data_IF_883986514385
#
_entry.id   IF_883986514385
#
_cell.length_a   1.000
_cell.length_b   1.000
_cell.length_c   1.000
_cell.angle_alpha   90.00
_cell.angle_beta   90.00
_cell.angle_gamma   90.00
#
_symmetry.space_group_name_H-M   'P 1'
#
loop_
_entity.id
_entity.type
_entity.pdbx_description
1 polymer ?
#
# COMPACT_ATOMS: atom_id res chain seq x y z
N UNK A 1 -22.74 -11.60 -16.57
CA UNK A 1 -24.32 -11.19 -16.14
C UNK A 1 -23.89 -10.45 -14.86
N UNK A 2 -24.25 -9.54 -13.80
CA UNK A 2 -23.77 -9.02 -12.77
C UNK A 2 -25.11 -10.04 -12.03
N UNK A 3 -25.01 -10.78 -10.90
CA UNK A 3 -25.99 -11.26 -10.17
C UNK A 3 -26.84 -9.95 -9.31
N UNK A 4 -28.05 -10.02 -9.20
CA UNK A 4 -28.90 -9.43 -8.43
C UNK A 4 -28.35 -9.49 -7.09
N UNK A 5 -28.68 -8.03 -6.63
CA UNK A 5 -28.23 -8.15 -5.29
C UNK A 5 -28.16 -8.41 -4.58
N UNK A 6 -29.56 -9.08 -4.48
CA UNK A 6 -30.37 -10.14 -3.46
C UNK A 6 -29.58 -11.10 -3.28
N UNK A 7 -28.22 -11.30 -4.10
CA UNK A 7 -27.28 -12.57 -4.19
C UNK A 7 -26.11 -12.65 -3.12
N UNK A 8 -25.65 -10.59 -2.42
CA UNK A 8 -24.88 -10.86 -1.72
C UNK A 8 -24.70 -11.61 -0.50
N UNK A 9 -26.17 -11.19 0.25
CA UNK A 9 -25.92 -11.99 1.70
C UNK A 9 -26.11 -13.31 1.60
N UNK A 10 -26.92 -14.19 0.67
CA UNK A 10 -26.91 -15.82 0.28
C UNK A 10 -25.12 -16.32 0.06
N UNK A 11 -24.56 -15.32 -0.76
CA UNK A 11 -23.17 -15.65 -1.77
C UNK A 11 -22.45 -15.14 0.00
N UNK A 12 -22.11 -14.48 1.12
CA UNK A 12 -21.92 -14.52 2.37
C UNK A 12 -22.07 -15.87 2.69
N UNK A 13 -23.80 -16.28 2.82
CA UNK A 13 -23.60 -17.22 3.84
C UNK A 13 -23.14 -19.03 3.15
N UNK A 14 -23.00 -18.72 1.66
CA UNK A 14 -22.12 -19.81 0.89
C UNK A 14 -20.81 -19.70 1.33
N UNK A 15 -20.11 -18.78 2.03
CA UNK A 15 -18.89 -19.14 2.24
C UNK A 15 -18.51 -20.04 3.45
N UNK A 16 -19.67 -20.36 4.06
CA UNK A 16 -19.92 -21.27 5.67
C UNK A 16 -19.69 -22.71 4.78
N UNK A 17 -20.01 -22.90 3.36
CA UNK A 17 -20.03 -24.31 3.00
C UNK A 17 -18.51 -24.64 2.14
N UNK A 18 -17.92 -25.53 2.56
CA UNK A 18 -16.63 -25.75 1.89
C UNK A 18 -16.81 -25.76 0.53
N UNK A 19 -17.93 -26.61 -0.34
CA UNK A 19 -17.57 -27.00 -1.60
C UNK A 19 -18.72 -25.45 -2.12
N UNK A 20 -19.17 -24.67 -1.65
CA UNK A 20 -19.49 -23.28 -2.12
C UNK A 20 -18.80 -22.11 -2.28
N UNK A 21 -17.74 -22.71 -1.39
CA UNK A 21 -17.02 -21.27 -0.61
C UNK A 21 -16.02 -20.40 -1.65
N UNK A 22 -15.19 -21.70 -2.90
CA UNK A 22 -14.64 -20.76 -3.92
C UNK A 22 -15.35 -19.79 -4.84
N UNK A 23 -16.75 -20.60 -5.31
CA UNK A 23 -17.71 -20.12 -6.05
C UNK A 23 -18.28 -18.38 -4.88
N UNK A 24 -18.53 -18.66 -3.80
CA UNK A 24 -18.65 -17.55 -2.70
C UNK A 24 -17.76 -16.75 -3.16
N UNK A 25 -16.61 -16.96 -2.81
CA UNK A 25 -15.66 -15.67 -2.76
C UNK A 25 -15.20 -15.30 -4.12
N UNK A 26 -15.42 -16.21 -5.22
CA UNK A 26 -15.19 -15.42 -7.09
C UNK A 26 -16.69 -14.59 -7.00
N UNK A 27 -17.38 -14.80 -6.58
CA UNK A 27 -18.68 -13.80 -6.79
C UNK A 27 -18.79 -12.75 -5.91
N UNK A 28 -18.25 -12.65 -4.75
CA UNK A 28 -18.26 -11.52 -3.68
C UNK A 28 -16.77 -10.68 -4.18
N UNK A 29 -16.16 -11.60 -4.92
CA UNK A 29 -15.14 -10.54 -5.19
C UNK A 29 -14.89 -9.73 -6.55
N UNK A 30 -16.11 -10.14 -7.56
CA UNK A 30 -16.44 -9.58 -9.32
C UNK A 30 -17.16 -8.54 -8.08
N UNK A 31 -18.15 -8.99 -7.62
CA UNK A 31 -18.95 -7.70 -7.32
C UNK A 31 -18.52 -6.92 -6.71
N UNK A 32 -17.46 -6.85 -5.49
CA UNK A 32 -16.84 -5.66 -4.81
C UNK A 32 -16.02 -4.89 -5.91
N UNK A 33 -15.21 -5.74 -6.92
CA UNK A 33 -14.50 -4.55 -7.69
C UNK A 33 -15.41 -3.90 -8.38
N UNK A 34 -16.46 -4.27 -9.57
CA UNK A 34 -17.08 -3.28 -9.67
C UNK A 34 -17.96 -2.25 -9.04
N UNK A 35 -18.60 -2.84 -7.77
CA UNK A 35 -19.27 -1.71 -7.12
C UNK A 35 -18.39 -0.66 -6.27
N UNK A 36 -16.93 -0.59 -6.08
CA UNK A 36 -15.91 0.11 -5.79
C UNK A 36 -15.86 1.38 -6.48
N UNK A 37 -16.35 1.58 -7.78
CA UNK A 37 -16.45 2.70 -8.49
C UNK A 37 -17.76 2.82 -8.88
N UNK A 38 -18.90 2.22 -8.93
CA UNK A 38 -20.21 2.25 -9.87
C UNK A 38 -20.96 2.72 -8.61
N UNK A 39 -20.62 2.34 -7.27
CA UNK A 39 -21.43 2.05 -6.16
C UNK A 39 -21.13 2.18 -4.57
N UNK A 40 -20.85 3.24 -4.31
CA UNK A 40 -19.82 3.50 -3.29
C UNK A 40 -20.78 2.83 -1.79
N UNK A 41 -22.24 3.21 -1.91
CA UNK A 41 -22.96 2.85 -1.01
C UNK A 41 -23.23 1.40 -0.81
N UNK A 42 -23.62 0.68 -1.94
CA UNK A 42 -23.51 -0.85 -1.45
C UNK A 42 -22.12 -1.42 -1.52
N UNK A 43 -21.32 -0.76 -1.92
CA UNK A 43 -19.12 -1.30 -1.44
C UNK A 43 -19.35 -1.08 0.25
N UNK A 44 -19.71 0.16 0.81
CA UNK A 44 -19.44 0.40 2.37
C UNK A 44 -20.54 -0.85 2.72
N UNK A 45 -21.98 -0.64 2.37
CA UNK A 45 -22.94 -2.18 2.89
C UNK A 45 -22.58 -3.14 3.26
N UNK A 46 -21.24 -3.63 2.38
CA UNK A 46 -21.33 -5.10 2.06
C UNK A 46 -20.06 -5.29 2.70
N UNK A 47 -19.12 -3.90 2.87
CA UNK A 47 -18.30 -4.12 4.03
C UNK A 47 -18.52 -4.55 5.65
N UNK A 48 -19.90 -3.83 5.64
CA UNK A 48 -20.74 -4.40 7.54
C UNK A 48 -21.22 -5.53 6.80
N UNK A 49 -21.50 -6.33 5.98
CA UNK A 49 -22.27 -7.32 6.18
C UNK A 49 -21.27 -8.30 6.29
N UNK A 50 -19.71 -8.32 5.69
CA UNK A 50 -19.13 -9.22 5.23
C UNK A 50 -18.37 -9.42 6.88
N UNK A 51 -18.05 -8.15 7.25
CA UNK A 51 -17.42 -8.25 9.14
C UNK A 51 -18.27 -8.77 9.97
N UNK A 52 -19.42 -8.19 10.03
CA UNK A 52 -20.79 -8.36 10.88
C UNK A 52 -21.41 -10.03 10.40
N UNK A 53 -21.33 -10.79 9.89
CA UNK A 53 -22.04 -11.31 9.90
C UNK A 53 -21.10 -12.94 10.42
N UNK A 54 -21.87 -14.13 10.91
CA UNK A 54 -21.05 -14.85 11.57
C UNK A 54 -20.38 -15.75 11.14
N UNK A 55 -19.24 -15.97 11.31
CA UNK A 55 -18.10 -17.11 10.97
C UNK A 55 -17.27 -16.24 10.17
N UNK A 56 -18.01 -15.05 8.95
CA UNK A 56 -17.74 -14.72 7.93
C UNK A 56 -15.87 -14.57 8.00
N UNK A 57 -15.74 -14.15 8.89
CA UNK A 57 -14.32 -12.93 9.47
C UNK A 57 -13.01 -14.65 9.50
N UNK A 58 -13.48 -15.40 9.64
CA UNK A 58 -12.72 -16.41 10.63
C UNK A 58 -13.00 -17.27 9.21
N UNK A 59 -13.53 -17.72 9.01
CA UNK A 59 -13.81 -18.11 7.56
C UNK A 59 -12.57 -17.89 6.29
N UNK A 60 -12.73 -16.69 6.41
CA UNK A 60 -11.67 -15.79 5.46
C UNK A 60 -10.08 -15.80 5.81
N UNK A 61 -9.99 -15.71 7.07
CA UNK A 61 -8.36 -15.88 7.98
C UNK A 61 -8.19 -17.61 7.43
N UNK A 62 -9.19 -18.32 7.54
CA UNK A 62 -8.96 -19.81 7.60
C UNK A 62 -7.75 -19.99 6.00
N UNK A 63 -8.85 -19.37 5.05
CA UNK A 63 -8.14 -19.33 3.56
C UNK A 63 -6.87 -18.33 3.38
N UNK A 64 -6.70 -17.45 4.12
CA UNK A 64 -5.19 -17.07 3.74
C UNK A 64 -4.51 -17.62 4.92
N UNK A 65 -4.56 -18.38 5.96
CA UNK A 65 -3.74 -19.57 6.88
C UNK A 65 -3.54 -20.97 5.77
N UNK A 66 -4.83 -21.06 5.12
CA UNK A 66 -4.29 -21.86 4.07
C UNK A 66 -3.24 -21.93 2.53
N UNK A 67 -3.45 -21.01 2.49
CA UNK A 67 -2.55 -20.02 1.41
C UNK A 67 -1.27 -20.21 1.59
N UNK A 68 -0.78 -19.52 3.07
CA UNK A 68 0.28 -19.21 3.79
C UNK A 68 1.11 -20.78 3.77
N UNK A 69 0.14 -21.58 4.58
CA UNK A 69 1.01 -22.92 4.44
C UNK A 69 1.06 -23.19 3.12
N UNK A 70 0.34 -23.20 2.12
CA UNK A 70 0.65 -24.27 0.83
C UNK A 70 1.99 -23.14 0.07
N UNK A 71 2.28 -21.86 0.18
CA UNK A 71 3.75 -20.85 0.06
C UNK A 71 4.86 -21.28 1.23
N UNK A 72 4.91 -21.42 2.12
CA UNK A 72 6.01 -22.06 3.02
C UNK A 72 6.09 -23.58 2.36
N UNK A 73 5.16 -24.32 2.25
CA UNK A 73 5.55 -25.58 1.17
C UNK A 73 6.17 -25.71 -0.29
N UNK A 74 6.31 -24.01 -0.29
CA UNK A 74 6.86 -23.62 -1.90
C UNK A 74 5.85 -24.27 -2.80
N UNK A 75 4.69 -25.19 -3.20
CA UNK A 75 3.82 -25.53 -3.85
C UNK A 75 2.39 -24.91 -4.11
N UNK A 76 2.63 -23.07 -4.23
CA UNK A 76 1.27 -21.91 -4.34
C UNK A 76 0.90 -22.79 -5.74
N UNK A 77 -0.24 -22.84 -6.29
CA UNK A 77 -1.07 -23.33 -7.42
C UNK A 77 -1.64 -21.83 -7.97
N UNK A 78 -2.11 -21.71 -9.15
CA UNK A 78 -2.37 -20.56 -9.69
C UNK A 78 -3.47 -20.46 -9.31
N UNK A 79 -4.39 -21.55 -9.26
CA UNK A 79 -5.93 -21.71 -8.70
C UNK A 79 -6.12 -21.35 -6.95
N UNK A 80 -4.87 -21.73 -6.19
CA UNK A 80 -4.88 -20.97 -5.16
C UNK A 80 -4.45 -19.57 -4.87
N UNK A 81 -3.77 -19.05 -5.59
CA UNK A 81 -3.55 -17.55 -5.63
C UNK A 81 -4.70 -16.88 -5.94
N UNK A 82 -5.52 -17.43 -7.10
CA UNK A 82 -6.94 -16.79 -7.27
C UNK A 82 -7.68 -16.26 -6.05
N UNK A 83 -7.35 -17.82 -5.64
CA UNK A 83 -8.74 -17.60 -4.42
C UNK A 83 -8.39 -16.58 -3.47
N UNK A 84 -6.73 -16.84 -2.94
CA UNK A 84 -6.48 -16.02 -1.66
C UNK A 84 -6.75 -14.50 -1.97
N UNK A 85 -6.26 -13.74 -3.34
CA UNK A 85 -6.38 -12.53 -3.80
C UNK A 85 -8.07 -12.45 -4.13
N UNK A 86 -8.86 -13.12 -3.86
CA UNK A 86 -10.42 -13.29 -3.60
C UNK A 86 -10.85 -12.15 -2.21
N UNK A 87 -10.12 -13.40 -1.51
CA UNK A 87 -10.61 -13.08 0.16
C UNK A 87 -9.88 -11.51 0.28
N UNK A 88 -8.52 -11.55 -0.39
CA UNK A 88 -8.23 -10.36 -0.08
C UNK A 88 -8.62 -9.41 -0.57
N UNK A 89 -9.46 -9.04 -1.84
CA UNK A 89 -10.47 -8.47 -2.10
C UNK A 89 -11.43 -7.89 -1.37
N UNK A 90 -12.04 -8.89 -0.77
CA UNK A 90 -13.18 -8.60 0.60
C UNK A 90 -12.58 -8.05 1.69
N UNK A 91 -11.48 -8.35 1.87
CA UNK A 91 -10.43 -7.28 2.98
C UNK A 91 -10.42 -6.03 2.84
N UNK A 92 -10.04 -5.54 1.43
CA UNK A 92 -9.80 -4.35 0.88
C UNK A 92 -11.33 -3.56 1.12
N UNK A 93 -12.57 -3.84 1.10
CA UNK A 93 -13.77 -3.69 0.81
C UNK A 93 -14.13 -3.49 2.58
N UNK A 94 -13.30 -4.48 3.01
CA UNK A 94 -13.47 -3.96 5.01
C UNK A 94 -12.45 -3.03 5.28
N UNK A 95 -11.28 -3.16 5.15
CA UNK A 95 -10.20 -1.77 5.25
C UNK A 95 -10.79 -0.60 4.91
N UNK A 96 -11.41 -0.53 3.77
CA UNK A 96 -12.19 0.91 3.34
C UNK A 96 -12.94 1.67 4.40
N UNK A 97 -14.02 0.54 4.52
CA UNK A 97 -15.13 1.15 5.45
C UNK A 97 -14.55 1.87 6.84
N UNK A 98 -15.47 2.92 7.15
CA UNK A 98 -15.21 3.54 8.48
C UNK A 98 -15.45 3.33 9.47
N UNK A 99 -16.61 2.23 9.16
CA UNK A 99 -18.05 1.45 10.44
C UNK A 99 -16.99 0.29 10.99
N UNK A 100 -15.70 -0.59 9.90
CA UNK A 100 -15.34 -1.54 9.98
C UNK A 100 -13.62 -1.66 9.61
N UNK A 101 -12.78 -1.09 9.38
CA UNK A 101 -11.64 -0.31 9.53
C UNK A 101 -10.78 -0.55 11.03
N UNK A 102 -11.32 0.46 11.90
CA UNK A 102 -10.94 -0.09 13.03
C UNK A 102 -10.96 -1.44 13.71
N UNK A 103 -12.15 -1.80 13.79
CA UNK A 103 -12.85 -2.94 14.28
C UNK A 103 -11.88 -4.38 13.43
N UNK A 104 -11.30 -4.10 12.19
CA UNK A 104 -10.47 -4.91 11.23
C UNK A 104 -9.37 -5.14 11.94
N UNK A 105 -8.70 -3.73 12.46
CA UNK A 105 -7.32 -3.36 12.71
C UNK A 105 -7.38 -4.24 14.53
N UNK A 106 -8.46 -3.81 14.72
CA UNK A 106 -8.36 -4.24 16.70
C UNK A 106 -8.38 -5.80 16.60
N UNK A 107 -9.13 -6.39 15.52
CA UNK A 107 -9.10 -7.75 15.29
C UNK A 107 -8.11 -8.37 14.49
N UNK A 108 -6.71 -8.00 14.84
CA UNK A 108 -5.04 -8.32 14.61
C UNK A 108 -4.97 -9.30 13.19
N UNK A 109 -6.32 -9.04 12.53
CA UNK A 109 -6.59 -9.91 11.10
C UNK A 109 -5.71 -9.85 10.05
N UNK A 110 -5.65 -8.50 10.04
CA UNK A 110 -4.51 -7.67 8.93
C UNK A 110 -3.33 -8.20 8.97
N UNK A 111 -2.56 -8.50 10.61
CA UNK A 111 -1.15 -9.18 10.56
C UNK A 111 -1.14 -10.61 10.26
N UNK A 112 -1.84 -11.20 9.56
CA UNK A 112 -1.89 -12.16 9.04
C UNK A 112 -1.95 -12.35 7.22
N UNK A 113 -2.30 -11.25 6.87
CA UNK A 113 -1.59 -10.68 5.40
C UNK A 113 -0.35 -10.60 5.10
N UNK A 114 0.45 -9.98 6.86
CA UNK A 114 1.55 -9.62 6.31
C UNK A 114 2.81 -10.86 5.87
N UNK A 115 2.61 -12.24 6.00
CA UNK A 115 3.06 -13.37 6.04
C UNK A 115 3.03 -13.17 4.16
N UNK A 116 1.80 -12.83 3.68
CA UNK A 116 1.89 -13.31 2.04
C UNK A 116 2.55 -11.90 1.56
N UNK A 117 3.40 -10.85 1.89
CA UNK A 117 3.95 -10.24 1.05
C UNK A 117 5.28 -10.50 1.41
N UNK A 118 6.06 -11.12 2.54
CA UNK A 118 7.37 -11.28 2.75
C UNK A 118 7.51 -12.65 1.74
N UNK A 119 6.89 -13.51 1.33
CA UNK A 119 7.50 -15.00 0.61
C UNK A 119 8.01 -14.57 -0.50
N UNK A 120 9.43 -15.01 -0.53
CA UNK A 120 9.97 -14.98 -1.34
C UNK A 120 10.40 -16.11 -2.28
N UNK A 121 8.93 -16.15 -3.20
CA UNK A 121 8.82 -17.11 -3.99
C UNK A 121 8.51 -16.44 -5.29
N UNK A 122 9.60 -17.38 -6.11
CA UNK A 122 10.16 -16.76 -7.95
C UNK A 122 9.14 -17.22 -8.99
N UNK A 123 7.74 -16.99 -8.44
CA UNK A 123 6.85 -16.99 -9.62
C UNK A 123 5.85 -15.48 -9.85
N UNK A 124 6.22 -15.36 -11.08
CA UNK A 124 5.71 -14.55 -11.67
C UNK A 124 4.13 -14.28 -11.26
N UNK A 125 3.35 -15.58 -10.92
CA UNK A 125 2.03 -15.88 -10.29
C UNK A 125 1.72 -15.03 -8.73
N UNK A 126 2.94 -14.89 -8.36
CA UNK A 126 2.62 -14.78 -6.91
C UNK A 126 2.63 -13.01 -6.81
N UNK A 127 3.24 -12.09 -7.78
CA UNK A 127 2.99 -10.84 -7.20
C UNK A 127 2.01 -10.15 -7.32
N UNK A 128 0.88 -10.95 -8.24
CA UNK A 128 -0.21 -10.35 -7.74
C UNK A 128 -1.30 -10.65 -6.30
N UNK A 129 -0.43 -11.57 -5.89
CA UNK A 129 -0.94 -12.20 -4.09
C UNK A 129 -0.37 -10.79 -3.59
N UNK A 130 1.30 -10.66 -3.60
CA UNK A 130 1.85 -9.62 -3.19
C UNK A 130 1.38 -8.22 -2.96
N UNK A 131 0.75 -7.82 -4.23
CA UNK A 131 0.65 -6.64 -4.90
C UNK A 131 -1.24 -6.12 -4.05
N UNK A 132 -1.90 -7.15 -4.07
CA UNK A 132 -3.28 -7.39 -3.44
C UNK A 132 -3.01 -7.10 -2.19
N UNK A 133 -2.43 -8.28 -1.46
CA UNK A 133 -2.00 -8.02 0.04
C UNK A 133 -1.96 -6.65 0.68
N UNK A 134 -0.47 -5.91 -0.36
CA UNK A 134 -0.67 -4.92 0.14
C UNK A 134 -1.35 -3.80 -0.26
N UNK A 135 -1.87 -3.77 -0.79
CA UNK A 135 -3.36 -2.84 -1.13
C UNK A 135 -4.29 -3.08 0.17
N UNK A 136 -4.46 -4.21 0.71
CA UNK A 136 -5.15 -4.06 1.90
C UNK A 136 -4.40 -2.79 3.11
N UNK A 137 -3.24 -2.76 3.15
CA UNK A 137 -2.59 -2.52 4.33
C UNK A 137 -2.72 -0.98 3.65
N UNK A 138 -2.01 -1.00 2.60
CA UNK A 138 -2.25 0.72 1.84
C UNK A 138 -4.02 1.17 1.67
N UNK A 139 -4.63 0.78 1.88
CA UNK A 139 -5.96 1.30 2.23
C UNK A 139 -6.57 1.70 3.69
N UNK A 140 -5.88 0.68 4.55
CA UNK A 140 -6.20 0.79 5.84
C UNK A 140 -5.16 2.18 6.33
N UNK A 141 -4.50 2.56 5.68
CA UNK A 141 -3.71 3.66 6.07
C UNK A 141 -3.68 4.72 5.41
N UNK A 142 -4.60 4.53 4.48
CA UNK A 142 -4.78 5.87 3.39
C UNK A 142 -5.87 7.05 4.35
N UNK A 143 -6.40 6.57 5.15
CA UNK A 143 -7.11 7.44 5.82
C UNK A 143 -6.44 8.26 7.10
N UNK A 144 -5.29 7.92 7.07
CA UNK A 144 -4.20 8.55 8.22
C UNK A 144 -4.97 8.17 9.50
N UNK A 145 -5.76 7.07 10.40
CA UNK A 145 -6.66 7.42 11.23
C UNK A 145 -5.25 6.84 12.59
N UNK A 146 -4.50 7.65 13.45
CA UNK A 146 -3.57 7.04 14.57
C UNK A 146 -3.44 6.02 14.48
N UNK A 147 -5.00 5.33 15.41
CA UNK A 147 -4.89 4.08 15.87
C UNK A 147 -4.41 3.15 14.67
N UNK A 148 -4.89 3.12 13.24
CA UNK A 148 -4.21 2.67 12.01
C UNK A 148 -2.41 2.75 11.94
N UNK A 149 -2.40 3.85 11.79
CA UNK A 149 -0.51 4.55 11.87
C UNK A 149 -0.19 3.81 12.95
N UNK A 150 -0.37 3.60 14.39
CA UNK A 150 0.16 3.19 15.59
C UNK A 150 0.08 1.68 15.01
N UNK A 151 -0.83 1.21 14.64
CA UNK A 151 -1.33 -0.53 14.53
C UNK A 151 -0.03 -0.74 13.57
N UNK A 152 0.22 0.17 12.60
CA UNK A 152 1.18 -0.07 11.60
C UNK A 152 2.50 -0.11 11.92
N UNK A 153 3.03 0.66 12.38
CA UNK A 153 4.42 0.82 13.27
C UNK A 153 4.54 -0.32 14.54
N UNK A 154 3.55 -0.96 14.83
CA UNK A 154 3.69 -1.99 15.97
C UNK A 154 3.73 -3.13 15.46
N UNK A 155 3.29 -3.45 13.98
CA UNK A 155 3.18 -4.50 12.99
C UNK A 155 4.28 -4.82 12.00
N UNK A 156 5.20 -3.76 12.33
CA UNK A 156 6.49 -3.40 11.55
C UNK A 156 6.00 -2.91 9.99
N UNK A 157 5.28 -2.53 9.72
CA UNK A 157 5.07 -2.22 8.26
C UNK A 157 5.74 -1.34 7.18
N UNK A 158 6.48 -0.50 8.28
CA UNK A 158 7.83 -0.04 7.80
C UNK A 158 8.67 -0.71 7.22
N UNK A 159 9.56 -2.12 7.65
CA UNK A 159 10.35 -2.97 6.97
C UNK A 159 9.70 -3.97 5.92
N UNK A 160 8.56 -4.24 5.94
CA UNK A 160 7.91 -4.31 5.02
C UNK A 160 7.41 -3.84 3.84
N UNK A 161 7.42 -2.79 4.13
CA UNK A 161 7.67 -1.55 2.73
C UNK A 161 8.67 -1.82 1.87
N UNK A 162 10.12 -1.84 2.97
CA UNK A 162 11.24 -1.68 2.67
C UNK A 162 11.61 -3.14 1.69
N UNK A 163 11.35 -4.52 2.46
CA UNK A 163 11.34 -5.59 1.17
C UNK A 163 10.70 -5.28 0.06
N UNK A 164 9.30 -4.94 0.25
CA UNK A 164 8.35 -4.93 -1.12
C UNK A 164 9.13 -4.09 -1.97
N UNK A 165 9.50 -3.20 -1.69
CA UNK A 165 10.44 -2.14 -2.53
C UNK A 165 11.69 -2.75 -3.63
N UNK A 166 12.55 -3.60 -2.51
CA UNK A 166 13.26 -4.60 -3.07
C UNK A 166 13.25 -5.39 -3.95
N UNK A 167 12.12 -6.79 -3.73
CA UNK A 167 11.95 -7.68 -4.30
C UNK A 167 10.16 -7.92 -5.43
N UNK A 168 9.61 -6.60 -5.16
CA UNK A 168 8.40 -6.55 -5.57
C UNK A 168 8.40 -5.89 -7.04
N UNK A 169 7.19 -6.50 -7.46
CA UNK A 169 6.74 -5.99 -9.03
C UNK A 169 6.40 -3.98 -8.71
N UNK A 170 6.74 -3.51 -9.92
CA UNK A 170 6.56 -2.10 -10.43
C UNK A 170 5.70 -1.67 -9.15
N UNK A 171 4.41 -2.23 -9.00
CA UNK A 171 2.88 -2.00 -8.96
C UNK A 171 3.26 -2.19 -7.08
N UNK A 172 3.87 -3.34 -6.66
CA UNK A 172 4.11 -3.36 -5.21
C UNK A 172 5.01 -2.21 -4.31
N UNK A 173 6.41 -2.14 -5.29
CA UNK A 173 7.02 -0.66 -5.11
C UNK A 173 6.07 0.64 -5.01
N UNK A 174 5.31 0.86 -5.76
CA UNK A 174 4.28 1.70 -5.77
C UNK A 174 3.53 2.13 -4.24
N UNK A 175 3.01 0.53 -3.88
CA UNK A 175 1.68 0.54 -3.01
C UNK A 175 2.63 0.81 -1.70
N UNK A 176 3.90 0.01 -1.97
CA UNK A 176 4.46 0.26 -0.46
C UNK A 176 5.40 1.27 -0.36
N UNK A 177 5.46 2.49 -0.90
CA UNK A 177 6.04 4.08 -1.19
C UNK A 177 4.51 4.83 -0.92
N UNK A 178 3.14 4.28 -1.48
CA UNK A 178 2.01 5.42 -0.37
C UNK A 178 1.66 4.76 0.77
N UNK A 179 1.98 3.42 1.42
CA UNK A 179 2.17 3.18 2.38
C UNK A 179 2.88 3.73 3.68
N UNK A 180 4.79 4.04 3.08
CA UNK A 180 5.15 4.24 4.13
C UNK A 180 5.35 6.32 3.86
N UNK A 181 4.44 6.45 2.71
CA UNK A 181 4.41 7.81 2.57
C UNK A 181 3.05 8.46 3.59
N UNK A 182 2.08 7.61 3.63
CA UNK A 182 1.26 7.31 5.07
C UNK A 182 1.80 7.53 6.37
N UNK A 183 2.60 6.85 6.54
CA UNK A 183 3.29 6.39 7.91
C UNK A 183 4.00 8.02 8.01
N UNK A 184 4.58 8.81 7.36
CA UNK A 184 5.52 9.46 7.16
C UNK A 184 4.93 10.76 7.43
N UNK A 185 3.43 10.68 6.98
CA UNK A 185 2.77 12.06 7.61
C UNK A 185 1.99 12.46 8.54
N UNK A 186 2.26 10.93 9.18
CA UNK A 186 1.70 11.23 11.18
C UNK A 186 2.87 11.42 11.69
N UNK A 187 2.92 12.35 12.89
CA UNK A 187 3.39 12.98 14.01
C UNK A 187 4.22 11.28 14.39
N UNK A 188 3.11 9.95 14.83
CA UNK A 188 4.09 9.22 15.44
C UNK A 188 4.78 8.21 14.49
N UNK A 189 4.57 8.50 13.31
CA UNK A 189 5.35 7.84 11.70
C UNK A 189 6.38 8.69 11.94
N UNK A 190 6.48 9.78 11.56
CA UNK A 190 7.87 10.25 11.26
C UNK A 190 8.72 10.32 12.75
N UNK A 191 8.26 10.85 13.86
CA UNK A 191 8.90 10.35 15.10
C UNK A 191 9.79 9.20 15.10
N UNK A 192 8.39 7.90 14.73
CA UNK A 192 9.47 6.98 14.84
C UNK A 192 10.93 6.40 13.61
N UNK A 193 10.39 6.98 12.77
CA UNK A 193 11.38 7.08 11.42
C UNK A 193 12.49 7.09 11.51
N UNK A 194 12.48 8.89 11.83
CA UNK A 194 13.64 9.37 12.56
C UNK A 194 14.03 9.76 14.14
N UNK A 195 13.80 8.47 14.77
CA UNK A 195 14.65 7.93 15.92
C UNK A 195 15.67 7.32 16.11
N UNK A 196 16.81 7.94 16.95
CA UNK A 196 18.04 7.30 17.11
C UNK A 196 18.04 5.66 17.08
N UNK A 197 16.44 4.93 17.79
CA UNK A 197 16.71 3.49 17.82
C UNK A 197 16.48 2.82 16.35
N UNK A 198 16.06 3.68 15.29
CA UNK A 198 15.69 3.58 13.67
C UNK A 198 17.00 3.43 12.76
N UNK A 199 18.00 4.23 13.36
CA UNK A 199 19.22 4.58 12.15
C UNK A 199 19.52 3.96 11.07
N UNK A 200 19.54 2.35 11.41
CA UNK A 200 19.68 1.35 10.47
C UNK A 200 18.65 1.49 9.21
N UNK A 201 16.83 1.57 9.84
CA UNK A 201 15.84 1.38 9.32
C UNK A 201 15.96 2.56 7.95
N UNK A 202 16.04 3.89 8.66
CA UNK A 202 16.26 4.95 7.45
C UNK A 202 17.21 5.19 6.99
N UNK A 203 18.40 4.23 7.06
CA UNK A 203 19.22 4.41 6.31
C UNK A 203 19.17 3.34 4.89
N UNK A 204 18.65 2.25 5.32
CA UNK A 204 18.19 1.04 4.81
C UNK A 204 16.87 1.93 3.30
N UNK A 205 16.08 2.85 4.06
CA UNK A 205 15.21 3.44 3.36
C UNK A 205 15.60 4.34 2.13
N UNK A 206 16.82 5.29 2.57
CA UNK A 206 17.41 5.70 1.92
C UNK A 206 17.95 4.95 0.31
N UNK A 207 18.66 4.02 0.88
CA UNK A 207 19.26 3.37 -0.03
C UNK A 207 18.51 2.11 -0.88
N UNK A 208 17.17 1.91 -0.36
CA UNK A 208 16.16 1.53 -1.40
C UNK A 208 15.62 2.65 -2.54
N UNK A 209 15.67 3.43 -2.21
CA UNK A 209 15.30 4.94 -2.27
C UNK A 209 15.89 5.17 -3.65
N UNK A 210 17.12 4.78 -3.76
CA UNK A 210 18.29 4.86 -5.05
C UNK A 210 17.91 4.10 -6.67
N UNK A 211 17.08 3.75 -6.47
CA UNK A 211 16.04 3.02 -7.05
C UNK A 211 15.85 4.38 -8.19
N UNK A 212 15.96 5.49 -7.80
CA UNK A 212 15.45 6.49 -8.71
C UNK A 212 16.56 6.91 -9.66
N UNK A 213 17.62 6.26 -9.37
CA UNK A 213 18.63 6.03 -10.45
C UNK A 213 18.46 5.49 -11.37
N UNK A 214 18.21 4.14 -11.11
CA UNK A 214 17.16 3.15 -12.46
C UNK A 214 15.97 3.82 -13.07
N UNK A 215 14.86 4.65 -12.22
CA UNK A 215 14.14 5.58 -13.08
C UNK A 215 14.64 6.71 -13.76
N UNK A 216 15.74 7.02 -13.86
CA UNK A 216 16.15 8.21 -14.33
C UNK A 216 16.87 7.75 -15.40
N UNK A 217 16.95 6.56 -15.69
CA UNK A 217 17.73 5.48 -17.07
C UNK A 217 16.95 4.65 -17.71
N UNK A 218 15.39 4.48 -17.20
CA UNK A 218 14.67 3.91 -17.80
C UNK A 218 13.44 4.31 -17.15
N UNK A 219 13.00 4.66 -18.50
CA UNK A 219 11.45 5.53 -17.61
C UNK A 219 10.03 4.69 -18.48
N UNK A 220 10.53 3.99 -18.40
CA UNK A 220 8.89 3.07 -18.55
C UNK A 220 8.55 2.61 -17.53
N UNK A 221 9.10 2.82 -16.39
CA UNK A 221 8.51 2.62 -15.17
C UNK A 221 7.52 4.10 -14.58
N UNK A 222 6.37 3.47 -13.92
CA UNK A 222 5.21 4.46 -13.41
C UNK A 222 5.78 5.34 -12.83
N UNK A 223 5.40 6.39 -13.23
CA UNK A 223 6.03 8.44 -12.27
C UNK A 223 5.45 8.16 -11.13
N UNK A 224 4.40 7.63 -10.66
CA UNK A 224 3.82 7.24 -9.34
C UNK A 224 4.93 7.16 -8.45
N UNK A 225 5.66 6.10 -8.98
CA UNK A 225 7.09 5.65 -7.76
C UNK A 225 8.02 7.08 -7.50
N UNK A 226 8.36 7.29 -8.25
CA UNK A 226 9.14 8.65 -7.92
C UNK A 226 8.33 9.93 -7.43
N UNK A 227 7.00 10.28 -7.94
CA UNK A 227 5.98 10.88 -7.09
C UNK A 227 6.03 10.69 -5.45
N UNK A 228 6.40 9.64 -5.18
CA UNK A 228 6.05 8.93 -3.72
C UNK A 228 7.50 8.64 -2.93
N UNK A 229 8.45 8.94 -3.90
CA UNK A 229 9.66 9.05 -3.34
C UNK A 229 10.37 10.78 -3.38
N UNK A 230 9.74 11.15 -3.73
CA UNK A 230 9.81 12.86 -3.87
C UNK A 230 8.90 13.37 -2.63
N UNK A 231 8.16 12.86 -2.63
CA UNK A 231 6.70 13.58 -0.99
C UNK A 231 7.44 12.65 0.04
N UNK A 232 7.99 11.20 0.16
CA UNK A 232 8.51 10.70 1.55
C UNK A 232 10.22 12.09 1.64
N UNK A 233 10.40 12.04 1.01
CA UNK A 233 11.90 12.87 1.06
C UNK A 233 11.41 14.04 1.35
N UNK A 234 10.39 14.94 0.62
CA UNK A 234 9.74 16.04 1.36
C UNK A 234 9.33 16.06 2.92
N UNK A 235 8.55 14.70 3.26
CA UNK A 235 8.38 14.91 4.77
C UNK A 235 9.50 14.74 5.59
N UNK A 236 10.58 14.10 5.44
CA UNK A 236 11.87 13.64 6.14
C UNK A 236 12.23 14.97 6.45
N UNK A 237 12.49 16.05 5.47
CA UNK A 237 12.72 17.35 5.72
C UNK A 237 11.71 17.92 6.77
N UNK A 238 10.82 17.74 6.91
CA UNK A 238 10.30 18.31 7.97
C UNK A 238 10.84 18.24 10.18
N UNK A 239 11.78 17.15 9.81
CA UNK A 239 12.47 16.06 10.79
C UNK A 239 14.08 17.12 10.99
N UNK A 240 14.28 17.40 12.19
CA UNK A 240 16.07 17.40 11.74
C UNK A 240 16.98 16.77 11.48
N UNK A 241 16.45 15.31 12.01
CA UNK A 241 17.35 13.98 11.55
C UNK A 241 17.02 13.72 10.01
N UNK A 242 15.78 13.45 9.99
CA UNK A 242 15.50 13.33 8.25
C UNK A 242 16.20 13.93 7.65
N UNK A 243 15.77 15.59 7.51
CA UNK A 243 16.51 16.36 6.77
C UNK A 243 18.05 15.85 6.26
N UNK A 244 18.76 16.24 7.26
CA UNK A 244 19.91 15.83 7.74
C UNK A 244 20.41 14.50 6.91
N UNK A 245 19.71 13.55 6.69
CA UNK A 245 19.77 12.26 6.33
C UNK A 245 19.53 12.50 4.81
N UNK A 246 18.70 13.17 4.51
CA UNK A 246 17.84 13.53 2.95
C UNK A 246 19.41 13.78 2.75
N UNK A 247 19.80 14.94 3.11
CA UNK A 247 20.83 15.90 2.54
C UNK A 247 22.22 15.22 2.07
N UNK A 248 22.57 14.22 3.05
CA UNK A 248 23.86 13.37 2.68
C UNK A 248 23.42 12.19 1.83
N UNK A 249 22.64 11.53 1.46
CA UNK A 249 21.74 10.75 0.88
C UNK A 249 20.93 11.03 -0.51
N UNK A 250 21.05 12.43 -0.93
CA UNK A 250 19.99 12.72 -2.13
C UNK A 250 20.70 12.07 -3.46
N UNK A 251 19.71 11.65 -4.49
CA UNK A 251 20.82 10.70 -5.41
C UNK A 251 20.96 12.22 -6.49
N UNK A 252 22.30 11.89 -7.10
CA UNK A 252 22.89 13.07 -8.03
C UNK A 252 21.54 13.20 -9.66
N UNK A 253 20.78 11.99 -9.69
CA UNK A 253 20.00 12.11 -10.44
C UNK A 253 18.48 12.99 -10.48
N UNK A 254 17.91 13.90 -9.23
CA UNK A 254 17.28 14.11 -8.69
C UNK A 254 17.72 15.81 -8.94
N UNK A 255 19.23 15.81 -9.16
CA UNK A 255 19.75 17.15 -8.80
C UNK A 255 20.74 17.89 -10.29
N UNK A 256 20.46 16.82 -11.21
CA UNK A 256 20.85 16.66 -12.50
C UNK A 256 19.52 16.85 -13.85
N UNK A 257 19.43 17.06 -14.86
CA UNK A 257 19.04 17.14 -16.11
C UNK A 257 17.80 15.32 -16.50
N UNK A 258 18.26 14.47 -15.19
CA UNK A 258 17.88 13.18 -15.63
C UNK A 258 16.36 13.17 -15.57
N UNK A 259 15.20 13.82 -15.29
CA UNK A 259 13.63 14.07 -15.17
C UNK A 259 13.39 14.86 -16.18
N UNK A 260 14.26 15.87 -17.16
CA UNK A 260 13.53 16.72 -17.37
C UNK A 260 12.30 16.36 -18.60
N UNK A 261 12.49 15.45 -19.22
CA UNK A 261 11.18 15.34 -20.21
C UNK A 261 9.84 14.74 -19.08
N UNK A 262 9.98 13.70 -17.88
CA UNK A 262 8.95 13.58 -17.01
C UNK A 262 8.44 14.30 -16.42
N UNK A 263 9.57 15.54 -16.19
CA UNK A 263 8.97 16.41 -15.18
C UNK A 263 8.09 17.29 -16.51
N UNK A 264 8.44 17.50 -17.34
CA UNK A 264 7.82 18.45 -18.63
C UNK A 264 6.19 17.64 -18.61
N UNK A 265 6.74 16.36 -18.68
CA UNK A 265 4.97 15.39 -19.07
C UNK A 265 3.77 15.17 -17.61
N UNK A 266 4.96 15.56 -16.84
CA UNK A 266 3.91 15.34 -15.32
C UNK A 266 4.54 16.62 -14.09
N UNK A 267 4.10 18.11 -14.40
CA UNK A 267 3.85 18.85 -13.48
C UNK A 267 3.83 19.11 -11.89
N UNK A 268 3.27 18.01 -11.42
CA UNK A 268 3.05 17.83 -10.18
C UNK A 268 4.20 17.20 -10.07
N UNK A 269 4.99 16.28 -10.53
CA UNK A 269 6.35 15.79 -10.10
C UNK A 269 7.60 16.87 -10.37
N UNK A 270 7.53 17.61 -10.96
CA UNK A 270 8.05 19.16 -11.27
C UNK A 270 8.13 19.86 -9.83
N UNK A 271 6.95 19.90 -9.35
CA UNK A 271 6.56 20.84 -8.55
C UNK A 271 7.61 20.10 -7.24
N UNK A 272 7.26 18.82 -6.63
CA UNK A 272 7.24 17.99 -5.94
C UNK A 272 8.89 18.23 -5.87
N UNK A 273 9.96 18.13 -6.62
CA UNK A 273 11.05 18.22 -7.34
C UNK A 273 11.70 19.44 -6.52
N UNK A 274 11.31 20.77 -7.45
CA UNK A 274 11.42 21.55 -6.96
C UNK A 274 11.11 22.63 -5.54
N UNK A 275 10.57 21.71 -5.00
CA UNK A 275 10.15 21.94 -3.81
C UNK A 275 11.27 21.04 -2.75
N UNK A 276 11.73 20.09 -2.87
CA UNK A 276 12.28 19.43 -2.65
C UNK A 276 13.85 19.76 -2.53
N UNK A 277 14.37 20.78 -3.53
CA UNK A 277 15.61 21.40 -3.97
C UNK A 277 15.50 22.38 -2.97
N UNK A 278 14.62 23.08 -3.04
CA UNK A 278 14.14 24.54 -2.31
C UNK A 278 14.53 24.40 -1.06
N UNK A 279 13.87 23.05 -0.20
CA UNK A 279 13.82 22.43 1.03
C UNK A 279 15.63 22.20 1.03
N UNK A 280 16.38 22.25 0.72
CA UNK A 280 17.50 21.36 0.74
C UNK A 280 18.75 22.43 0.22
N UNK A 281 18.46 23.69 0.19
CA UNK A 281 18.98 25.51 -0.53
C UNK A 281 19.90 24.75 -1.85
N UNK A 282 19.24 23.75 -2.44
CA UNK A 282 19.91 23.68 -3.87
C UNK A 282 19.35 23.94 -4.69
N UNK A 283 18.58 25.07 -5.06
CA UNK A 283 17.70 26.33 -6.10
C UNK A 283 18.50 27.82 -5.47
N UNK A 284 19.30 28.18 -6.57
CA UNK A 284 18.57 29.78 -6.18
C UNK A 284 17.14 30.70 -6.72
N UNK A 285 16.58 30.97 -6.13
CA UNK A 285 15.64 31.71 -6.52
C UNK A 285 14.56 31.59 -7.05
N UNK A 286 13.81 30.88 -7.40
CA UNK A 286 12.46 30.88 -8.42
C UNK A 286 11.47 30.47 -7.95
N UNK A 287 10.69 31.01 -7.24
CA UNK A 287 9.26 30.65 -6.54
C UNK A 287 7.80 30.43 -7.39
N UNK A 288 6.94 29.56 -7.57
CA UNK A 288 5.86 30.04 -8.01
C UNK A 288 4.83 29.93 -6.88
N UNK A 289 4.22 30.22 -6.50
CA UNK A 289 3.47 30.33 -5.32
C UNK A 289 2.50 29.13 -5.35
N UNK A 290 2.05 28.35 -3.96
CA UNK A 290 1.75 27.27 -4.29
C UNK A 290 0.44 27.39 -2.75
N UNK A 291 -0.72 26.35 -3.06
CA UNK A 291 -1.82 26.42 -2.64
C UNK A 291 -2.13 25.45 -2.00
N UNK A 292 -2.47 24.95 -0.42
CA UNK A 292 -2.49 23.87 0.31
C UNK A 292 -3.43 22.71 0.01
N UNK A 293 -4.46 23.60 -0.80
CA UNK A 293 -5.58 22.74 -1.17
C UNK A 293 -5.45 21.38 -2.61
N UNK A 294 -4.42 21.65 -2.87
CA UNK A 294 -3.98 20.75 -4.31
C UNK A 294 -3.58 19.17 -3.87
N UNK A 295 -3.64 18.76 -2.88
CA UNK A 295 -2.95 17.45 -2.22
C UNK A 295 -4.12 16.96 -1.97
N UNK A 296 -5.21 16.73 -2.38
CA UNK A 296 -6.73 15.98 -1.75
C UNK A 296 -6.93 15.06 -2.94
N UNK A 297 -6.34 15.08 -4.04
CA UNK A 297 -7.16 14.58 -5.34
C UNK A 297 -5.73 13.02 -5.55
N UNK A 298 -5.77 12.04 -4.85
CA UNK A 298 -5.41 10.97 -5.32
C UNK A 298 -5.24 9.88 -4.21
#
# INVERSE_FOLDING_TARGET
>A
MVKNPMAIPQAILELQHPSMRESALRCLSDFLIWKREADRENYDWTALLLFNSCSTMAVLLQEVLAFSQLSADGTPTVRASKRVVNVLTLFQCIASSKQTRYKFVKSFIPNFVVPLIRFEIPLENYEDVRAVALSVIGILCQAREPEVIQWALDSNMVEICQISMEIGSELSKVIGMHILEAILQDDSGMSYICSPTCDLLLKNLMRTWELVTCLAVDQDFSPRLLFHILRCYILLCTNARGFSTVRENLPDSLTDSSFIDLTEEFPLIASLLQQLLLSLGKVDNCSPSFKPDDLQLY
#
